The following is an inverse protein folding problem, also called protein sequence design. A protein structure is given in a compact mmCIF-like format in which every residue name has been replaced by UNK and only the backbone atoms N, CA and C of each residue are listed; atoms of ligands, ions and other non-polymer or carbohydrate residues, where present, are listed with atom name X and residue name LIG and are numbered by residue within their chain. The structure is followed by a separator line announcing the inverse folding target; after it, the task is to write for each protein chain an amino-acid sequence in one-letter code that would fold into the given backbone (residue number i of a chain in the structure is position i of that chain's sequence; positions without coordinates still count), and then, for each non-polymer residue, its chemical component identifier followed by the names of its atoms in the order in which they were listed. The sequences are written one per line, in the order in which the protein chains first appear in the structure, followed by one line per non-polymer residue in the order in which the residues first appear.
data_IF_523631244394
#
_entry.id   IF_523631244394
#
_cell.length_a   1.000
_cell.length_b   1.000
_cell.length_c   1.000
_cell.angle_alpha   90.00
_cell.angle_beta   90.00
_cell.angle_gamma   90.00
#
_symmetry.space_group_name_H-M   'P 1'
#
loop_
_entity.id
_entity.type
_entity.pdbx_description
1 polymer ?
#
# COMPACT_ATOMS: atom_id res chain seq x y z
N UNK A 1 -1.15 9.67 0.29
CA UNK A 1 0.24 9.27 0.84
C UNK A 1 1.60 9.30 -0.16
N UNK A 2 2.45 9.85 0.63
CA UNK A 2 3.54 9.87 -0.05
C UNK A 2 4.15 8.52 -0.73
N UNK A 3 4.38 8.19 -1.57
CA UNK A 3 5.07 7.12 -2.89
C UNK A 3 6.48 6.61 -1.83
N UNK A 4 6.42 5.24 -1.99
CA UNK A 4 7.69 4.48 -1.26
C UNK A 4 9.07 4.69 -2.08
N UNK A 5 8.79 5.18 -3.15
CA UNK A 5 10.32 5.19 -4.15
C UNK A 5 10.07 6.12 -4.58
N UNK A 6 9.19 7.36 -4.64
CA UNK A 6 9.28 8.83 -4.69
C UNK A 6 10.31 9.46 -4.21
N UNK A 7 11.13 10.04 -5.09
CA UNK A 7 12.27 10.65 -4.48
C UNK A 7 11.25 11.84 -3.80
N UNK A 8 12.14 12.62 -2.62
CA UNK A 8 11.51 13.50 -1.69
C UNK A 8 12.44 14.81 -1.91
N UNK A 9 12.57 15.61 -1.88
CA UNK A 9 13.14 17.01 -1.56
C UNK A 9 14.19 17.26 -0.37
N UNK A 10 13.35 16.81 0.84
CA UNK A 10 14.08 17.08 1.99
C UNK A 10 14.72 15.72 3.18
N UNK A 11 14.85 15.78 3.77
CA UNK A 11 15.20 14.90 4.95
C UNK A 11 13.74 14.77 5.40
N UNK A 12 13.23 15.91 5.72
CA UNK A 12 11.97 16.35 6.50
C UNK A 12 10.66 15.50 5.52
N UNK A 13 10.83 15.86 4.29
CA UNK A 13 9.98 15.18 3.59
C UNK A 13 9.60 13.91 3.37
N UNK A 14 11.36 13.01 3.21
CA UNK A 14 11.60 12.09 3.38
C UNK A 14 11.14 10.94 4.73
N UNK A 15 10.94 11.40 5.44
CA UNK A 15 10.47 11.13 7.25
C UNK A 15 8.81 11.09 7.11
N UNK A 16 8.59 12.43 6.20
CA UNK A 16 6.54 12.16 6.24
C UNK A 16 6.02 10.88 5.69
N UNK A 17 5.61 10.32 6.06
CA UNK A 17 5.22 9.01 5.92
C UNK A 17 3.62 9.15 5.92
N UNK A 18 2.83 10.16 5.97
CA UNK A 18 1.47 10.37 6.59
C UNK A 18 1.04 11.12 4.82
N UNK A 19 1.83 12.23 4.29
CA UNK A 19 1.74 13.66 3.75
C UNK A 19 1.47 14.68 4.13
N UNK A 20 1.78 15.67 3.34
CA UNK A 20 1.81 16.87 4.22
C UNK A 20 2.87 18.25 4.04
N UNK A 21 3.70 17.20 3.75
CA UNK A 21 5.65 17.96 3.85
C UNK A 21 5.93 16.96 2.45
N UNK A 22 5.87 15.65 2.71
CA UNK A 22 6.52 15.11 0.94
C UNK A 22 5.41 15.42 0.28
N UNK A 23 6.05 15.03 -1.16
CA UNK A 23 5.37 15.47 -2.44
C UNK A 23 4.35 13.47 -2.35
N UNK A 24 2.77 13.64 -2.81
CA UNK A 24 2.16 12.69 -3.14
C UNK A 24 1.27 13.39 -4.20
N UNK A 25 0.25 11.83 -4.18
CA UNK A 25 -0.19 12.36 -5.40
C UNK A 25 -2.17 11.96 -4.43
N UNK A 26 -2.82 12.69 -4.43
CA UNK A 26 -4.17 12.52 -4.06
C UNK A 26 -5.05 11.78 -5.29
N UNK A 27 -6.03 10.64 -4.88
CA UNK A 27 -7.40 10.29 -5.43
C UNK A 27 -8.93 11.05 -5.31
N UNK A 28 -9.31 11.21 -5.98
CA UNK A 28 -10.69 11.95 -5.62
C UNK A 28 -11.82 11.69 -6.65
N UNK A 29 -13.07 11.66 -5.80
CA UNK A 29 -14.43 11.07 -6.75
C UNK A 29 -15.28 11.82 -6.42
N UNK A 30 -16.48 12.48 -7.85
CA UNK A 30 -17.81 12.90 -7.45
C UNK A 30 -18.82 11.94 -7.16
N UNK A 31 -19.12 11.86 -5.58
CA UNK A 31 -20.31 10.88 -5.63
C UNK A 31 -21.57 11.27 -5.87
N UNK A 32 -21.94 12.47 -6.25
CA UNK A 32 -23.49 13.19 -6.42
C UNK A 32 -22.76 14.76 -6.64
N UNK A 33 -23.76 15.35 -7.46
CA UNK A 33 -23.13 17.11 -7.43
C UNK A 33 -22.86 17.41 -9.34
N UNK A 34 -22.66 18.43 -10.08
CA UNK A 34 -22.65 18.64 -11.07
C UNK A 34 -21.38 18.55 -11.14
N UNK A 35 -20.80 18.68 -12.57
CA UNK A 35 -19.66 18.28 -13.18
C UNK A 35 -18.47 19.82 -12.99
N UNK A 36 -19.32 21.29 -12.90
CA UNK A 36 -19.06 22.53 -13.12
C UNK A 36 -18.37 22.26 -11.48
N UNK A 37 -18.13 21.72 -10.82
CA UNK A 37 -17.86 21.95 -9.33
C UNK A 37 -16.61 21.20 -9.22
N UNK A 38 -15.95 20.43 -9.96
CA UNK A 38 -15.06 19.72 -9.88
C UNK A 38 -14.09 19.78 -10.12
N UNK A 39 -14.00 21.24 -10.72
CA UNK A 39 -12.69 22.11 -10.58
C UNK A 39 -12.09 22.65 -9.95
N UNK A 40 -13.31 23.02 -8.84
CA UNK A 40 -13.18 23.50 -7.46
C UNK A 40 -12.74 22.83 -6.29
N UNK A 41 -13.36 21.27 -6.34
CA UNK A 41 -12.92 20.45 -5.18
C UNK A 41 -11.49 20.24 -5.56
N UNK A 42 -10.64 19.98 -6.65
CA UNK A 42 -9.74 19.99 -6.86
C UNK A 42 -8.52 20.29 -6.35
N UNK A 43 -9.17 21.43 -6.77
CA UNK A 43 -8.16 22.64 -5.78
C UNK A 43 -8.04 22.61 -4.65
N UNK A 44 -9.45 22.72 -3.97
CA UNK A 44 -9.52 22.23 -2.22
C UNK A 44 -9.15 21.38 -2.22
N UNK A 45 -8.85 19.89 -2.39
CA UNK A 45 -8.34 18.68 -2.42
C UNK A 45 -6.77 19.27 -2.47
N UNK A 46 -6.69 20.13 -3.35
CA UNK A 46 -4.78 19.92 -3.65
C UNK A 46 -4.35 21.05 -2.41
N UNK A 47 -5.01 21.81 -2.04
CA UNK A 47 -4.95 22.55 -0.53
C UNK A 47 -4.84 22.00 0.60
N UNK A 48 -5.71 21.27 0.81
CA UNK A 48 -5.78 20.37 1.89
C UNK A 48 -4.55 19.41 2.27
N UNK A 49 -4.09 18.79 1.29
CA UNK A 49 -3.31 17.58 1.11
C UNK A 49 -1.76 18.24 0.41
N UNK A 50 -1.87 19.38 0.17
CA UNK A 50 -0.59 19.94 -0.16
C UNK A 50 0.91 19.27 0.87
N UNK A 51 1.86 18.89 0.16
CA UNK A 51 2.63 19.40 -1.34
C UNK A 51 1.24 17.85 -2.26
N UNK A 52 0.74 18.12 -3.31
CA UNK A 52 -0.28 17.55 -4.18
C UNK A 52 0.97 17.79 -5.75
N UNK A 53 1.45 16.78 -6.00
CA UNK A 53 1.73 16.55 -7.61
C UNK A 53 0.50 16.14 -8.67
N UNK A 54 0.04 14.80 -8.47
CA UNK A 54 -1.14 14.56 -9.37
C UNK A 54 -2.56 14.65 -8.40
N UNK A 55 -3.25 14.81 -8.75
CA UNK A 55 -4.74 14.78 -8.66
C UNK A 55 -5.62 13.74 -9.29
N UNK A 56 -5.72 12.21 -9.14
CA UNK A 56 -6.36 11.13 -10.18
C UNK A 56 -7.83 11.50 -9.46
N UNK A 57 -8.63 11.63 -10.93
CA UNK A 57 -10.47 11.39 -10.80
C UNK A 57 -10.66 10.24 -10.71
N UNK A 58 -10.99 9.38 -9.68
CA UNK A 58 -11.98 7.69 -10.22
C UNK A 58 -13.02 7.78 -9.64
N UNK A 59 -14.00 7.29 -10.15
CA UNK A 59 -15.13 6.70 -9.51
C UNK A 59 -14.98 6.38 -7.96
N UNK A 60 -15.80 6.55 -6.80
CA UNK A 60 -16.35 5.91 -6.22
C UNK A 60 -16.14 4.67 -5.77
N UNK A 61 -16.50 3.46 -6.61
CA UNK A 61 -16.14 2.04 -7.09
C UNK A 61 -14.68 1.63 -6.86
N UNK A 62 -14.13 2.99 -8.21
CA UNK A 62 -13.03 2.68 -7.94
C UNK A 62 -11.88 2.88 -6.95
N UNK A 63 -12.27 3.96 -5.83
CA UNK A 63 -11.81 4.26 -4.32
C UNK A 63 -11.77 3.04 -3.72
N UNK A 64 -13.51 2.22 -3.80
CA UNK A 64 -13.38 1.67 -2.89
C UNK A 64 -12.65 0.20 -2.90
N UNK A 65 -12.30 -0.18 -4.18
CA UNK A 65 -11.27 -1.11 -4.67
C UNK A 65 -10.03 -0.80 -3.93
N UNK A 66 -9.16 0.43 -4.00
CA UNK A 66 -8.45 0.84 -3.70
C UNK A 66 -8.32 1.12 -2.11
N UNK A 67 -9.48 1.12 -1.48
CA UNK A 67 -9.58 1.32 -0.03
C UNK A 67 -11.01 1.30 0.34
N UNK A 68 -11.14 0.15 1.69
CA UNK A 68 -10.03 -0.91 2.34
C UNK A 68 -9.74 -1.86 1.31
N UNK A 69 -10.22 -2.14 0.44
CA UNK A 69 -9.58 -3.57 -0.10
C UNK A 69 -8.64 -3.56 -0.43
N UNK A 70 -7.33 -3.08 -1.50
CA UNK A 70 -6.55 -2.96 -1.69
C UNK A 70 -5.24 -2.36 -0.99
N UNK A 71 -5.34 -1.74 -0.06
CA UNK A 71 -4.31 -1.08 0.94
C UNK A 71 -4.26 -1.55 2.12
N UNK A 72 -5.78 -2.06 2.66
CA UNK A 72 -6.06 -2.25 4.20
C UNK A 72 -6.07 -3.99 4.34
N UNK A 73 -6.68 -4.62 3.10
CA UNK A 73 -7.07 -5.83 3.78
C UNK A 73 -6.00 -6.57 3.07
N UNK A 74 -5.43 -6.17 1.96
CA UNK A 74 -4.68 -6.94 0.85
C UNK A 74 -3.01 -6.36 1.66
N UNK A 75 -2.67 -5.43 1.43
CA UNK A 75 -1.09 -4.56 1.40
C UNK A 75 -0.97 -4.28 2.92
N UNK A 76 -2.10 -4.16 4.04
CA UNK A 76 -1.98 -4.00 5.33
C UNK A 76 -2.05 -5.63 5.77
N UNK A 77 -2.50 -6.58 5.39
CA UNK A 77 -2.30 -7.79 5.89
C UNK A 77 -0.75 -8.32 5.73
N UNK A 78 -0.14 -7.95 4.36
CA UNK A 78 0.84 -8.26 4.06
C UNK A 78 2.26 -7.52 5.01
N UNK A 79 1.84 -6.67 5.23
CA UNK A 79 2.66 -5.46 5.92
C UNK A 79 2.25 -6.63 7.30
N UNK A 80 1.83 -7.05 8.19
CA UNK A 80 1.59 -7.46 9.17
C UNK A 80 2.36 -8.83 9.61
N UNK A 81 1.84 -9.69 8.26
CA UNK A 81 2.65 -10.69 7.98
C UNK A 81 4.66 -10.86 7.85
N UNK A 82 4.79 -9.65 7.32
CA UNK A 82 6.37 -9.29 7.39
C UNK A 82 6.81 -8.81 8.48
N UNK A 83 6.36 -7.74 9.75
CA UNK A 83 6.52 -7.93 11.05
C UNK A 83 6.72 -9.68 11.71
N UNK A 84 5.38 -10.14 11.47
CA UNK A 84 5.39 -11.38 12.37
C UNK A 84 6.25 -12.25 11.72
N UNK A 85 7.03 -12.16 10.52
CA UNK A 85 8.53 -12.69 10.10
C UNK A 85 9.39 -12.55 10.88
N UNK A 86 9.76 -10.76 11.11
CA UNK A 86 10.60 -10.57 11.31
C UNK A 86 10.46 -10.75 13.32
N UNK A 87 9.53 -10.92 13.78
CA UNK A 87 9.38 -11.36 15.17
C UNK A 87 9.70 -12.88 15.36
N UNK A 88 9.33 -13.73 14.35
CA UNK A 88 9.59 -14.79 14.41
C UNK A 88 11.16 -15.41 14.38
N UNK A 89 11.39 -14.47 13.79
CA UNK A 89 13.44 -14.90 13.37
C UNK A 89 14.03 -14.10 14.66
N UNK A 90 13.30 -13.07 15.15
CA UNK A 90 14.00 -12.56 16.59
C UNK A 90 13.59 -13.66 17.49
N UNK A 91 12.44 -14.46 18.07
CA UNK A 91 12.37 -15.17 19.28
C UNK A 91 13.06 -16.15 18.13
N UNK A 92 13.34 -16.73 16.99
CA UNK A 92 14.20 -17.97 17.17
C UNK A 92 16.05 -17.91 17.24
N UNK A 93 16.48 -16.44 18.29
CA UNK A 93 17.52 -16.12 18.26
C UNK A 93 17.97 -15.20 17.11
N UNK A 94 17.76 -14.93 16.39
CA UNK A 94 18.64 -14.17 15.37
C UNK A 94 18.65 -12.45 16.31
N UNK A 95 19.89 -11.80 16.29
CA UNK A 95 20.20 -10.66 16.91
C UNK A 95 18.72 -9.15 16.62
N UNK A 96 18.19 -8.86 17.52
CA UNK A 96 17.19 -7.73 16.88
C UNK A 96 17.47 -6.91 15.78
N UNK A 97 18.53 -6.10 15.56
CA UNK A 97 19.45 -5.53 15.20
C UNK A 97 19.76 -5.94 13.82
N UNK A 98 19.97 -6.98 13.62
CA UNK A 98 20.70 -7.71 12.55
C UNK A 98 19.43 -8.15 11.28
N UNK A 99 18.30 -8.82 12.32
CA UNK A 99 17.03 -9.38 11.63
C UNK A 99 16.33 -7.92 11.19
N UNK A 100 16.56 -6.79 11.93
CA UNK A 100 15.64 -5.47 11.62
C UNK A 100 16.59 -5.02 10.45
N UNK A 101 17.66 -4.85 10.70
CA UNK A 101 18.60 -4.18 9.23
C UNK A 101 18.56 -5.32 7.52
N UNK A 102 18.04 -6.46 8.18
CA UNK A 102 18.42 -7.94 7.13
C UNK A 102 17.02 -7.39 6.34
N UNK A 103 16.07 -7.86 7.05
CA UNK A 103 14.27 -7.84 6.58
C UNK A 103 13.99 -6.49 6.26
N UNK A 104 14.23 -5.43 6.42
CA UNK A 104 13.76 -4.19 5.70
C UNK A 104 14.36 -3.81 4.56
N UNK A 105 16.19 -4.34 4.37
CA UNK A 105 16.70 -3.65 3.06
C UNK A 105 16.09 -5.28 2.19
N UNK A 106 15.35 -6.10 2.43
CA UNK A 106 14.85 -6.94 1.30
C UNK A 106 13.36 -6.39 0.98
N UNK A 107 12.71 -5.90 1.90
CA UNK A 107 11.68 -5.55 1.53
C UNK A 107 11.51 -4.33 0.70
N UNK A 108 12.52 -3.60 1.22
CA UNK A 108 13.12 -2.59 -0.01
C UNK A 108 12.98 -2.78 -1.60
N UNK A 109 14.34 -4.08 -1.48
CA UNK A 109 14.53 -4.50 -2.65
C UNK A 109 13.74 -5.11 -3.77
N UNK A 110 12.62 -5.89 -2.49
CA UNK A 110 11.65 -6.98 -3.38
C UNK A 110 10.64 -6.39 -4.05
N UNK A 111 9.78 -5.52 -2.62
CA UNK A 111 9.31 -4.13 -3.59
C UNK A 111 9.83 -3.70 -4.69
N UNK A 112 10.96 -2.88 -4.69
CA UNK A 112 11.43 -2.31 -5.85
C UNK A 112 11.15 -3.03 -7.51
N UNK A 113 11.46 -4.42 -7.22
CA UNK A 113 11.57 -5.16 -8.30
C UNK A 113 10.36 -5.93 -8.64
N UNK A 114 9.55 -6.01 -7.62
CA UNK A 114 8.03 -6.77 -7.91
C UNK A 114 7.11 -5.60 -8.50
N UNK A 115 7.60 -4.17 -8.51
CA UNK A 115 6.71 -2.88 -8.48
C UNK A 115 7.61 -2.54 -10.21
N UNK A 116 8.77 -2.99 -10.42
CA UNK A 116 9.49 -2.39 -11.77
C UNK A 116 10.52 -1.19 -11.09
N UNK A 117 10.57 -0.95 -10.31
CA UNK A 117 10.71 0.44 -9.93
C UNK A 117 13.13 0.15 -10.19
N UNK A 118 12.90 -1.03 -10.12
CA UNK A 118 14.62 -1.89 -10.30
C UNK A 118 14.72 -2.62 -11.16
N UNK A 119 15.52 -2.63 -11.97
CA UNK A 119 16.20 -3.44 -12.94
C UNK A 119 16.56 -4.95 -12.52
N UNK A 120 16.48 -5.31 -11.23
CA UNK A 120 17.45 -6.18 -10.56
C UNK A 120 16.64 -7.34 -11.20
N UNK A 121 17.89 -8.56 -11.18
CA UNK A 121 16.51 -9.74 -11.24
C UNK A 121 16.74 -10.67 -9.87
N UNK A 122 15.37 -11.36 -9.40
CA UNK A 122 15.14 -12.12 -8.52
C UNK A 122 15.95 -13.07 -9.02
N UNK A 123 16.80 -14.02 -8.11
CA UNK A 123 17.92 -15.40 -8.42
C UNK A 123 16.50 -16.48 -8.63
N UNK A 124 16.57 -17.39 -9.38
CA UNK A 124 16.34 -18.27 -9.63
C UNK A 124 15.25 -19.38 -8.15
N UNK A 125 16.41 -19.45 -7.30
CA UNK A 125 16.33 -19.72 -6.09
C UNK A 125 15.45 -19.00 -5.08
N UNK A 126 15.40 -17.43 -5.25
CA UNK A 126 14.82 -16.58 -4.60
C UNK A 126 13.45 -16.60 -5.08
N UNK A 127 13.08 -16.91 -6.33
CA UNK A 127 11.63 -17.01 -7.33
C UNK A 127 10.86 -18.37 -6.39
N UNK A 128 11.85 -19.23 -6.67
CA UNK A 128 11.42 -20.98 -6.35
C UNK A 128 10.82 -20.70 -4.06
N UNK A 129 11.43 -19.44 -3.63
CA UNK A 129 11.04 -19.34 -2.57
C UNK A 129 9.58 -18.59 -1.82
N UNK A 130 9.51 -17.58 -2.81
CA UNK A 130 9.02 -16.81 -2.92
C UNK A 130 7.51 -17.75 -3.30
N UNK A 131 7.57 -18.64 -4.42
CA UNK A 131 6.56 -18.99 -5.02
C UNK A 131 5.96 -20.20 -4.01
N UNK A 132 6.90 -20.79 -3.22
CA UNK A 132 6.69 -21.56 -2.15
C UNK A 132 5.90 -21.01 -0.87
N UNK A 133 6.42 -19.63 -0.88
CA UNK A 133 6.00 -18.84 0.17
C UNK A 133 4.05 -18.44 -0.18
N UNK A 134 4.21 -17.91 -0.99
CA UNK A 134 2.69 -18.05 -2.24
C UNK A 134 1.75 -18.97 -1.56
N UNK A 135 2.13 -20.58 -1.97
CA UNK A 135 1.40 -21.14 -2.00
C UNK A 135 0.96 -21.54 -0.25
N UNK A 136 2.45 -21.78 0.60
CA UNK A 136 1.71 -22.03 1.55
C UNK A 136 1.19 -21.32 2.98
N UNK A 137 1.20 -19.90 2.16
CA UNK A 137 1.03 -18.67 3.71
C UNK A 137 -0.42 -18.20 2.91
N UNK A 138 -0.04 -18.11 1.72
CA UNK A 138 -1.67 -17.33 1.17
C UNK A 138 -3.12 -18.26 1.26
N UNK A 139 -3.72 -17.83 1.33
CA UNK A 139 -4.73 -18.70 0.76
C UNK A 139 -5.53 -18.45 -0.70
N UNK A 140 -5.70 -19.98 -1.30
CA UNK A 140 -5.66 -19.76 -2.50
C UNK A 140 -6.92 -19.50 -3.44
N UNK A 141 -7.82 -18.70 -2.86
CA UNK A 141 -8.38 -17.80 -2.84
C UNK A 141 -9.05 -16.00 -2.44
N UNK A 142 -7.42 -16.05 -2.19
CA UNK A 142 -7.60 -14.36 -1.49
C UNK A 142 -7.85 -13.20 -2.31
N UNK A 143 -7.69 -13.54 -3.65
CA UNK A 143 -8.28 -12.40 -4.53
C UNK A 143 -9.79 -12.51 -4.58
N UNK A 144 -10.83 -13.33 -3.87
CA UNK A 144 -12.30 -12.96 -3.48
C UNK A 144 -12.27 -11.88 -3.02
N UNK A 145 -11.80 -11.11 -2.37
CA UNK A 145 -11.75 -9.75 -1.20
C UNK A 145 -12.47 -8.78 -2.52
N UNK A 146 -11.87 -8.92 -3.93
CA UNK A 146 -12.34 -7.99 -4.93
C UNK A 146 -13.50 -8.58 -5.78
N UNK A 147 -14.06 -8.81 -5.40
CA UNK A 147 -14.98 -9.85 -5.85
C UNK A 147 -16.62 -8.53 -5.67
N UNK A 148 -17.45 -7.56 -6.46
CA UNK A 148 -18.04 -6.86 -6.10
C UNK A 148 -19.40 -6.85 -4.78
N UNK A 149 -19.72 -8.48 -5.02
CA UNK A 149 -20.43 -8.89 -4.10
C UNK A 149 -20.11 -9.10 -2.96
N UNK A 150 -18.12 -9.09 -2.41
CA UNK A 150 -18.13 -8.97 -1.34
C UNK A 150 -17.59 -8.46 -1.06
N UNK A 151 -17.35 -7.21 -2.10
CA UNK A 151 -17.00 -5.93 -0.95
C UNK A 151 -17.75 -5.22 -0.52
N UNK A 152 -19.09 -5.12 -0.87
CA UNK A 152 -20.00 -4.45 -0.07
C UNK A 152 -19.99 -4.99 0.86
N UNK A 153 -20.30 -6.26 1.36
CA UNK A 153 -20.14 -7.34 2.60
C UNK A 153 -19.39 -6.89 3.42
N UNK A 154 -17.86 -6.78 2.90
CA UNK A 154 -16.63 -6.60 3.88
C UNK A 154 -17.08 -5.16 4.61
N UNK A 155 -17.21 -4.18 3.25
CA UNK A 155 -16.81 -2.50 3.77
C UNK A 155 -17.89 -2.67 4.72
N UNK A 156 -19.20 -3.15 4.62
CA UNK A 156 -19.99 -3.06 5.99
C UNK A 156 -19.66 -3.64 7.20
N UNK A 157 -18.46 -4.98 7.12
CA UNK A 157 -18.17 -5.66 8.42
C UNK A 157 -17.50 -4.60 8.96
N UNK A 158 -16.42 -4.34 8.52
CA UNK A 158 -15.43 -3.55 8.99
C UNK A 158 -16.14 -2.23 9.49
N UNK A 159 -16.99 -1.11 8.71
CA UNK A 159 -17.30 -0.08 9.29
C UNK A 159 -18.27 0.06 10.90
N UNK A 160 -18.81 -1.46 10.74
CA UNK A 160 -19.89 -1.60 11.50
C UNK A 160 -19.94 -3.09 12.98
N UNK A 161 -18.48 -3.61 12.66
CA UNK A 161 -18.04 -4.61 13.27
C UNK A 161 -18.15 -3.37 14.80
N UNK A 162 -18.67 -4.26 16.26
CA UNK A 162 -18.62 -4.41 17.33
C UNK A 162 -17.26 -3.60 18.02
#
# INVERSE_FOLDING_TARGET
HPQLFQEQESIEAYRDFFGGVAKQDIVFALLHGREENLKLAEKICREIFAPVVNCHRLTVDEIAILEPIASEIVVGAASHLMREAFDEAVRLGVPEEAARAFLLGHIRILLAVLFEESSHKISKAAENAIRYGCNRILKPDWKEVFNIGKMKKITREILYSP
#
